data_IF_458727357845
#
_entry.id   IF_458727357845
#
_cell.length_a   1.000
_cell.length_b   1.000
_cell.length_c   1.000
_cell.angle_alpha   90.00
_cell.angle_beta   90.00
_cell.angle_gamma   90.00
#
_symmetry.space_group_name_H-M   'P 1'
#
loop_
_entity.id
_entity.type
_entity.pdbx_description
1 polymer ?
#
# COMPACT_ATOMS: atom_id res chain seq x y z
N UNK A 1 12.34 16.18 -32.81
CA UNK A 1 11.77 17.58 -32.74
C UNK A 1 10.13 17.53 -33.46
N UNK A 2 9.47 18.02 -32.98
CA UNK A 2 8.17 18.44 -33.71
C UNK A 2 7.70 19.76 -34.04
N UNK A 3 8.03 20.23 -35.23
CA UNK A 3 7.88 21.38 -35.70
C UNK A 3 6.56 22.48 -35.44
N UNK A 4 6.08 23.09 -34.56
CA UNK A 4 4.63 23.39 -34.32
C UNK A 4 4.48 24.67 -35.28
N UNK A 5 2.81 25.07 -36.07
CA UNK A 5 2.91 25.33 -37.26
C UNK A 5 2.86 26.28 -36.74
N UNK A 6 2.72 27.82 -36.94
CA UNK A 6 2.74 29.70 -36.95
C UNK A 6 1.51 29.94 -37.46
N UNK A 7 0.50 30.60 -36.99
CA UNK A 7 -0.58 30.95 -37.60
C UNK A 7 -0.65 32.68 -38.25
N UNK A 8 -0.28 33.25 -38.86
CA UNK A 8 -0.40 34.11 -39.79
C UNK A 8 -0.16 35.66 -38.89
N UNK A 9 -0.82 35.40 -38.03
CA UNK A 9 -0.45 36.96 -36.79
C UNK A 9 0.47 36.69 -35.47
N UNK A 10 1.53 35.06 -36.22
CA UNK A 10 3.09 35.19 -35.56
C UNK A 10 2.94 34.05 -34.02
N UNK A 11 1.62 33.97 -33.79
CA UNK A 11 1.01 32.80 -32.89
C UNK A 11 1.09 31.41 -33.01
N UNK A 12 1.47 30.77 -31.95
CA UNK A 12 1.61 29.66 -32.24
C UNK A 12 0.03 28.55 -32.42
N UNK A 13 -0.25 27.77 -33.70
CA UNK A 13 -1.57 27.10 -33.45
C UNK A 13 -1.86 26.89 -32.40
N UNK A 14 -3.04 26.60 -32.63
CA UNK A 14 -4.05 25.61 -31.28
C UNK A 14 -3.35 24.29 -31.51
N UNK A 15 -2.98 23.50 -30.43
CA UNK A 15 -2.57 22.04 -31.01
C UNK A 15 -4.18 21.51 -31.18
N UNK A 16 -5.17 21.95 -30.67
CA UNK A 16 -6.54 21.35 -30.99
C UNK A 16 -7.75 22.04 -30.05
N UNK A 17 -8.84 22.33 -31.08
CA UNK A 17 -10.00 22.50 -30.46
C UNK A 17 -11.14 21.93 -29.79
N UNK A 18 -9.89 20.61 -29.22
CA UNK A 18 -10.98 19.51 -28.49
C UNK A 18 -11.16 20.05 -26.97
N UNK A 19 -12.32 20.28 -26.55
CA UNK A 19 -12.47 20.13 -24.94
C UNK A 19 -12.35 19.38 -23.81
N UNK A 20 -10.87 19.92 -23.43
CA UNK A 20 -10.43 19.08 -22.43
C UNK A 20 -10.99 19.18 -20.78
N UNK A 21 -11.06 18.05 -20.74
CA UNK A 21 -12.01 18.13 -19.18
C UNK A 21 -11.21 17.76 -18.57
N UNK A 22 -10.50 18.69 -17.63
CA UNK A 22 -8.93 19.20 -16.37
C UNK A 22 -10.35 19.03 -15.07
N UNK A 23 -9.93 18.12 -14.59
CA UNK A 23 -9.94 17.59 -12.96
C UNK A 23 -9.20 18.03 -12.15
N UNK A 24 -9.10 18.55 -10.81
CA UNK A 24 -8.00 19.05 -9.82
C UNK A 24 -7.97 17.91 -8.65
N UNK A 25 -6.90 17.60 -8.51
CA UNK A 25 -6.81 16.37 -6.98
C UNK A 25 -6.32 17.03 -6.13
N UNK A 26 -6.55 16.86 -5.09
CA UNK A 26 -5.37 17.48 -3.87
C UNK A 26 -4.90 16.09 -3.38
N UNK A 27 -3.27 15.66 -3.31
CA UNK A 27 -2.24 14.57 -2.43
C UNK A 27 -1.36 15.27 -1.36
N UNK A 28 -1.47 14.55 -0.81
CA UNK A 28 -0.32 14.45 0.06
C UNK A 28 1.10 14.39 -0.70
N UNK A 29 2.58 15.22 -0.09
CA UNK A 29 3.70 14.99 -0.91
C UNK A 29 3.93 13.33 -0.90
N UNK A 30 3.95 12.95 0.34
CA UNK A 30 4.15 11.41 0.49
C UNK A 30 3.50 10.54 -1.03
N UNK A 31 2.12 10.44 -1.15
CA UNK A 31 1.77 10.05 -2.00
C UNK A 31 1.65 10.58 -3.89
N UNK A 32 2.20 11.95 -3.54
CA UNK A 32 2.56 12.72 -4.78
C UNK A 32 3.75 11.50 -5.35
N UNK A 33 4.60 11.59 -4.27
CA UNK A 33 6.03 10.81 -4.63
C UNK A 33 6.02 9.71 -4.88
N UNK A 34 4.90 8.91 -4.48
CA UNK A 34 4.84 7.29 -4.52
C UNK A 34 4.04 7.07 -6.37
N UNK A 35 3.43 7.61 -6.15
CA UNK A 35 2.56 8.17 -7.67
C UNK A 35 3.75 8.18 -9.09
N UNK A 36 4.40 8.81 -8.48
CA UNK A 36 5.81 9.48 -9.55
C UNK A 36 6.95 8.55 -9.71
N UNK A 37 7.11 7.17 -8.18
CA UNK A 37 7.85 6.33 -8.51
C UNK A 37 6.80 5.30 -9.65
N UNK A 38 5.75 4.77 -9.53
CA UNK A 38 4.91 3.92 -10.03
C UNK A 38 4.79 4.39 -11.54
N UNK A 39 4.76 5.15 -11.46
CA UNK A 39 4.51 6.17 -13.31
C UNK A 39 5.85 5.87 -13.69
N UNK A 40 6.89 6.25 -13.44
CA UNK A 40 8.34 6.05 -13.58
C UNK A 40 8.86 4.60 -13.81
N UNK A 41 8.59 3.70 -12.83
CA UNK A 41 8.91 2.27 -13.38
C UNK A 41 8.11 1.74 -14.58
N UNK A 42 7.24 2.42 -15.15
CA UNK A 42 6.18 2.04 -16.26
C UNK A 42 6.37 3.08 -17.46
N UNK A 43 7.38 3.61 -17.00
CA UNK A 43 7.60 4.82 -18.28
C UNK A 43 6.78 5.29 -18.75
N UNK A 44 5.44 5.58 -18.07
CA UNK A 44 3.99 6.34 -18.44
C UNK A 44 4.17 7.68 -17.28
N UNK A 45 3.70 8.74 -17.38
CA UNK A 45 2.95 9.89 -17.30
C UNK A 45 2.57 9.90 -15.79
N UNK A 46 2.59 10.49 -14.43
CA UNK A 46 1.97 10.39 -13.36
C UNK A 46 0.16 10.89 -13.94
N UNK A 47 -0.33 11.42 -14.94
CA UNK A 47 -1.69 11.59 -15.25
C UNK A 47 -2.53 10.16 -16.07
N UNK A 48 -1.49 9.84 -16.96
CA UNK A 48 -1.72 8.40 -17.70
C UNK A 48 -2.25 7.69 -16.43
N UNK A 49 -1.33 7.41 -15.15
CA UNK A 49 -1.70 6.16 -14.27
C UNK A 49 -2.55 6.96 -13.76
N UNK A 50 -3.07 8.04 -13.33
CA UNK A 50 -4.53 8.38 -12.40
C UNK A 50 -5.52 8.25 -13.73
N UNK A 51 -5.26 8.29 -14.84
CA UNK A 51 -6.50 8.08 -15.78
C UNK A 51 -6.34 6.33 -15.92
N UNK A 52 -5.51 5.63 -16.00
CA UNK A 52 -5.83 4.07 -16.08
C UNK A 52 -6.58 4.18 -14.64
N UNK A 53 -6.48 4.20 -13.98
CA UNK A 53 -6.93 3.94 -12.23
C UNK A 53 -8.50 4.18 -12.21
N UNK A 54 -8.69 5.18 -12.60
CA UNK A 54 -9.99 5.90 -12.68
C UNK A 54 -10.89 5.44 -13.81
N UNK A 55 -10.40 4.90 -15.27
CA UNK A 55 -11.10 4.58 -16.22
C UNK A 55 -11.04 2.46 -15.77
N UNK A 56 -10.41 2.33 -15.02
CA UNK A 56 -10.31 0.78 -14.74
C UNK A 56 -11.39 0.48 -13.17
N UNK A 57 -11.59 1.44 -12.67
CA UNK A 57 -12.62 1.42 -11.75
C UNK A 57 -12.58 0.49 -10.06
N UNK A 58 -10.95 0.31 -10.41
CA UNK A 58 -10.04 -0.71 -9.62
C UNK A 58 -9.15 0.48 -8.53
N UNK A 59 -9.95 0.99 -7.68
CA UNK A 59 -9.03 1.87 -6.58
C UNK A 59 -8.64 0.94 -5.70
N UNK A 60 -8.70 -0.07 -5.38
CA UNK A 60 -8.33 -1.44 -4.64
C UNK A 60 -6.57 -1.52 -5.23
N UNK A 61 -5.92 -1.19 -6.25
CA UNK A 61 -4.60 -1.45 -6.56
C UNK A 61 -3.71 -0.17 -6.26
N UNK A 62 -3.96 0.80 -6.09
CA UNK A 62 -2.84 2.26 -6.01
C UNK A 62 -1.93 1.08 -4.59
N UNK A 63 -0.77 1.61 -4.31
CA UNK A 63 0.11 1.48 -2.92
C UNK A 63 -0.29 2.60 -2.14
N UNK A 64 -1.61 2.83 -1.86
CA UNK A 64 -1.92 3.42 -0.17
C UNK A 64 -0.71 2.12 0.20
N UNK A 65 -0.41 2.83 1.22
CA UNK A 65 0.49 2.67 2.16
C UNK A 65 -0.59 2.01 3.19
N UNK A 66 -1.56 1.44 3.18
CA UNK A 66 -2.18 -0.01 4.07
C UNK A 66 -1.17 -0.71 3.95
N UNK A 67 0.13 -0.05 5.20
CA UNK A 67 0.90 -0.94 5.79
C UNK A 67 0.24 -2.64 5.14
N UNK A 68 1.31 -2.92 4.39
CA UNK A 68 1.21 -4.02 3.79
C UNK A 68 0.96 -5.34 5.11
N UNK A 69 -0.66 -6.16 4.91
CA UNK A 69 -0.98 -6.61 5.76
C UNK A 69 0.16 -7.08 6.18
N UNK A 70 0.25 -7.11 7.56
CA UNK A 70 1.78 -7.37 8.10
C UNK A 70 1.89 -8.89 7.35
N UNK A 71 2.62 -10.16 7.25
CA UNK A 71 2.37 -11.31 6.61
C UNK A 71 2.65 -11.40 7.58
N UNK A 72 1.70 -12.38 8.80
CA UNK A 72 1.75 -12.24 10.07
C UNK A 72 3.14 -12.94 10.36
N UNK A 73 4.30 -12.81 10.80
CA UNK A 73 5.41 -13.26 10.71
C UNK A 73 5.66 -14.37 11.78
N UNK A 74 4.99 -15.67 11.72
CA UNK A 74 5.17 -16.51 13.14
C UNK A 74 5.82 -15.91 13.97
N UNK A 75 7.31 -15.70 13.49
CA UNK A 75 8.48 -15.39 14.31
C UNK A 75 8.28 -14.23 15.32
N UNK A 76 7.72 -13.49 14.59
CA UNK A 76 6.94 -12.11 15.54
C UNK A 76 6.09 -12.31 16.75
N UNK A 77 4.91 -13.13 16.22
CA UNK A 77 4.22 -13.32 17.21
C UNK A 77 5.12 -14.75 18.63
N UNK A 78 5.93 -15.26 18.32
CA UNK A 78 6.20 -16.22 18.92
C UNK A 78 7.56 -15.14 19.71
N UNK A 79 8.02 -13.88 19.32
CA UNK A 79 8.64 -13.07 19.92
C UNK A 79 7.81 -12.29 21.25
N UNK A 80 6.83 -11.86 20.39
CA UNK A 80 5.59 -11.46 21.71
C UNK A 80 5.20 -12.14 22.33
N UNK A 81 4.97 -13.39 22.03
CA UNK A 81 4.80 -14.59 23.51
C UNK A 81 5.29 -15.12 24.74
N UNK A 82 6.70 -14.97 24.38
CA UNK A 82 7.80 -14.51 25.09
C UNK A 82 7.77 -13.63 25.66
N UNK A 83 7.42 -12.30 25.14
CA UNK A 83 7.51 -11.11 26.06
C UNK A 83 6.39 -11.23 26.92
N UNK A 84 4.99 -11.88 26.60
CA UNK A 84 4.31 -11.60 27.41
C UNK A 84 4.30 -12.76 28.26
N UNK A 85 5.06 -13.94 28.17
CA UNK A 85 5.10 -14.80 29.46
C UNK A 85 6.35 -14.56 30.38
N UNK A 86 7.25 -13.48 29.89
CA UNK A 86 8.36 -12.94 31.16
C UNK A 86 7.46 -11.53 31.75
N UNK A 87 6.99 -10.61 31.22
CA UNK A 87 5.78 -10.49 32.12
C UNK A 87 5.07 -10.70 33.27
N UNK A 88 4.35 -11.71 32.97
CA UNK A 88 3.62 -12.43 34.00
C UNK A 88 4.82 -12.78 34.89
N UNK A 89 5.48 -12.71 35.08
CA UNK A 89 6.30 -13.17 36.37
C UNK A 89 6.72 -14.62 36.68
N UNK A 90 5.97 -15.45 36.10
CA UNK A 90 5.34 -16.76 36.69
C UNK A 90 6.95 -17.25 36.54
N UNK A 91 7.27 -18.58 37.37
CA UNK A 91 8.63 -19.03 37.91
C UNK A 91 8.49 -20.17 36.19
N UNK A 92 9.77 -20.09 35.52
CA UNK A 92 9.25 -21.41 34.21
C UNK A 92 8.75 -22.71 34.80
N UNK A 93 8.89 -23.01 35.66
CA UNK A 93 8.75 -24.09 36.00
C UNK A 93 7.26 -24.47 37.11
N UNK A 94 6.70 -23.48 36.89
CA UNK A 94 5.00 -23.43 37.83
C UNK A 94 4.14 -23.93 36.72
N UNK A 95 3.00 -24.56 37.15
CA UNK A 95 2.23 -25.36 36.30
C UNK A 95 1.40 -24.00 35.73
N UNK A 96 1.25 -22.90 36.24
CA UNK A 96 0.75 -21.83 35.82
C UNK A 96 1.32 -21.20 34.43
N UNK A 97 2.86 -21.35 34.25
CA UNK A 97 3.60 -21.22 33.11
C UNK A 97 2.98 -22.20 32.30
N UNK A 98 3.59 -23.25 32.41
CA UNK A 98 2.52 -24.14 31.31
C UNK A 98 1.79 -24.49 30.49
N UNK A 99 0.29 -23.67 31.72
CA UNK A 99 -0.76 -23.55 30.77
C UNK A 99 -1.02 -22.44 30.42
N UNK A 100 -0.31 -21.19 31.06
CA UNK A 100 -0.19 -20.06 29.60
C UNK A 100 0.51 -20.30 28.57
N UNK A 101 1.67 -20.98 27.87
CA UNK A 101 2.10 -21.04 27.05
C UNK A 101 1.91 -22.03 26.06
N UNK A 102 1.39 -22.70 26.67
CA UNK A 102 0.35 -24.12 26.11
C UNK A 102 -1.16 -23.04 25.10
N UNK A 103 -2.23 -22.18 26.37
CA UNK A 103 -2.83 -21.31 25.60
C UNK A 103 -2.58 -20.05 24.29
N UNK A 104 -1.31 -20.02 25.06
CA UNK A 104 -1.23 -18.60 23.84
C UNK A 104 -0.61 -19.57 22.34
N UNK A 105 0.25 -20.84 22.58
CA UNK A 105 0.56 -21.63 21.54
C UNK A 105 -0.49 -22.01 20.58
N UNK A 106 -1.73 -22.27 21.20
CA UNK A 106 -3.08 -22.56 20.33
C UNK A 106 -3.44 -21.27 19.95
N UNK A 107 -3.48 -20.43 20.68
CA UNK A 107 -4.00 -18.72 20.03
C UNK A 107 -3.70 -18.40 18.68
N UNK A 108 -2.16 -18.53 18.76
CA UNK A 108 -1.36 -18.27 17.47
C UNK A 108 -1.64 -19.07 16.32
N UNK A 109 -2.13 -20.34 16.37
CA UNK A 109 -2.30 -21.42 15.42
C UNK A 109 -3.53 -21.32 14.85
N UNK A 110 -4.93 -21.01 16.01
CA UNK A 110 -5.95 -20.42 15.17
C UNK A 110 -5.98 -19.01 14.66
N UNK A 111 -5.26 -18.42 14.82
CA UNK A 111 -4.73 -16.97 13.81
C UNK A 111 -4.12 -17.38 13.12
N UNK A 112 -3.29 -18.19 12.47
CA UNK A 112 -2.53 -18.10 11.21
C UNK A 112 -3.27 -19.27 10.81
N UNK A 113 -4.15 -20.02 10.91
CA UNK A 113 -5.21 -21.10 10.03
C UNK A 113 -6.25 -19.83 9.73
N UNK A 114 -6.98 -19.25 10.51
CA UNK A 114 -7.91 -17.75 10.19
C UNK A 114 -7.25 -16.74 8.95
N UNK A 115 -6.17 -16.68 8.87
CA UNK A 115 -5.59 -15.78 7.93
C UNK A 115 -5.30 -16.81 6.49
N UNK A 116 -4.94 -18.08 6.89
CA UNK A 116 -4.55 -18.88 5.54
C UNK A 116 -5.73 -19.53 4.84
N UNK A 117 -7.17 -19.20 5.37
CA UNK A 117 -8.39 -19.66 4.77
C UNK A 117 -9.12 -18.53 4.09
N UNK A 118 -8.55 -17.17 3.93
CA UNK A 118 -9.13 -16.62 2.69
C UNK A 118 -8.05 -16.35 1.85
#
# INVERSE_FOLDING_TARGET
MSTQKRQESGRFAFKSNTHRLVRSIRLTDATWNTLGEVANSRGITRADLIEEIVSSGNFGGLPIEAKSNPKLDKGALETLSEKSLSKLKIGLQSSGYKSAKKAIGLFIKDILFLLQSE
#
